data_IF_632166145067
#
_entry.id   IF_632166145067
#
_cell.length_a   1.000
_cell.length_b   1.000
_cell.length_c   1.000
_cell.angle_alpha   90.00
_cell.angle_beta   90.00
_cell.angle_gamma   90.00
#
_symmetry.space_group_name_H-M   'P 1'
#
loop_
_entity.id
_entity.type
_entity.pdbx_description
1 polymer ?
#
# COMPACT_ATOMS: atom_id res chain seq x y z
N UNK A 1 14.42 -20.32 17.25
CA UNK A 1 14.10 -21.12 19.09
C UNK A 1 13.04 -20.27 19.29
N UNK A 2 11.61 -21.17 19.78
CA UNK A 2 10.37 -20.56 20.20
C UNK A 2 11.23 -20.56 22.16
N UNK A 3 11.68 -19.48 22.22
CA UNK A 3 12.35 -18.81 24.16
C UNK A 3 11.04 -19.42 24.62
N UNK A 4 9.21 -18.52 23.93
CA UNK A 4 8.25 -19.18 24.87
C UNK A 4 8.51 -20.52 25.28
N UNK A 5 7.99 -21.79 24.88
CA UNK A 5 8.20 -22.83 24.83
C UNK A 5 9.31 -23.45 25.36
N UNK A 6 10.86 -23.17 25.38
CA UNK A 6 11.65 -23.61 26.18
C UNK A 6 11.97 -23.24 27.46
N UNK A 7 11.70 -22.09 28.21
CA UNK A 7 10.72 -21.55 29.49
C UNK A 7 9.90 -21.91 30.16
N UNK A 8 8.91 -22.50 28.79
CA UNK A 8 7.59 -23.52 29.52
C UNK A 8 8.12 -24.41 29.99
N UNK A 9 9.51 -25.33 29.44
CA UNK A 9 9.49 -26.27 29.70
C UNK A 9 10.32 -26.13 30.81
N UNK A 10 11.18 -25.28 30.91
CA UNK A 10 11.95 -25.62 32.35
C UNK A 10 11.04 -25.42 33.54
N UNK A 11 10.15 -24.45 33.35
CA UNK A 11 8.80 -24.31 34.83
C UNK A 11 7.95 -25.74 34.88
N UNK A 12 7.73 -26.27 34.08
CA UNK A 12 7.17 -27.50 34.15
C UNK A 12 8.59 -28.76 35.03
N UNK A 13 9.23 -28.61 34.44
CA UNK A 13 10.34 -29.78 34.87
C UNK A 13 10.67 -29.30 36.74
N UNK A 14 10.81 -27.96 36.65
CA UNK A 14 11.20 -27.55 38.15
C UNK A 14 10.00 -27.94 38.72
N UNK A 15 8.59 -27.58 38.30
CA UNK A 15 7.46 -27.91 39.15
C UNK A 15 7.11 -29.27 39.19
N UNK A 16 8.02 -30.23 38.08
CA UNK A 16 7.67 -31.69 38.58
C UNK A 16 9.05 -32.49 39.59
N UNK A 17 10.46 -31.39 39.52
CA UNK A 17 11.00 -31.78 40.68
C UNK A 17 10.52 -31.51 42.07
N UNK A 18 9.75 -30.37 42.11
CA UNK A 18 9.07 -30.21 43.61
C UNK A 18 8.42 -31.30 44.37
N UNK A 19 7.20 -31.52 42.84
CA UNK A 19 6.64 -32.94 43.30
C UNK A 19 7.03 -34.04 43.79
N UNK A 20 8.17 -34.52 42.81
CA UNK A 20 8.38 -35.55 42.73
C UNK A 20 9.81 -35.92 43.59
N UNK A 21 10.71 -35.14 43.72
CA UNK A 21 12.41 -35.30 44.08
C UNK A 21 12.14 -34.86 45.45
N UNK A 22 11.55 -33.19 45.78
CA UNK A 22 11.98 -32.30 46.80
C UNK A 22 11.61 -32.79 48.51
N UNK A 23 10.03 -33.39 48.23
CA UNK A 23 9.64 -34.03 48.96
C UNK A 23 9.88 -35.24 49.92
N UNK A 24 11.00 -36.10 48.98
CA UNK A 24 11.43 -37.28 49.30
C UNK A 24 12.92 -37.33 50.03
N UNK A 25 13.79 -36.33 49.28
CA UNK A 25 14.89 -36.18 49.54
C UNK A 25 15.42 -35.16 50.38
N UNK A 26 14.66 -34.35 51.03
CA UNK A 26 14.74 -33.11 51.67
C UNK A 26 13.98 -33.16 52.55
N UNK A 27 14.33 -32.29 53.52
CA UNK A 27 13.21 -31.76 55.17
C UNK A 27 12.26 -31.17 55.00
N UNK A 28 11.19 -31.10 55.37
CA UNK A 28 9.97 -30.16 54.90
C UNK A 28 10.59 -28.41 55.13
N UNK A 29 11.34 -27.94 56.00
CA UNK A 29 11.39 -26.83 56.07
C UNK A 29 12.05 -26.31 54.08
N UNK A 30 13.39 -26.93 53.94
CA UNK A 30 13.89 -27.12 52.42
C UNK A 30 12.78 -27.41 51.76
N UNK A 31 11.65 -28.03 51.30
CA UNK A 31 10.97 -28.50 50.50
C UNK A 31 9.31 -27.24 50.93
N UNK A 32 9.68 -26.25 51.76
CA UNK A 32 8.95 -24.53 51.84
C UNK A 32 9.88 -23.72 51.00
N UNK A 33 11.20 -24.09 51.63
CA UNK A 33 11.86 -22.97 50.67
C UNK A 33 11.73 -23.40 49.45
N UNK A 34 11.52 -24.37 48.47
CA UNK A 34 11.83 -24.73 47.07
C UNK A 34 10.48 -24.45 46.75
N UNK A 35 9.28 -24.53 47.33
CA UNK A 35 8.22 -24.42 47.02
C UNK A 35 7.45 -22.66 46.70
N UNK A 36 8.14 -22.26 47.67
CA UNK A 36 8.32 -20.36 47.64
C UNK A 36 9.09 -20.00 46.47
N UNK A 37 10.48 -20.18 46.45
CA UNK A 37 11.35 -20.18 44.94
C UNK A 37 10.36 -20.03 43.84
N UNK A 38 9.49 -21.18 44.00
CA UNK A 38 9.29 -22.06 42.28
C UNK A 38 7.56 -21.22 41.70
N UNK A 39 7.32 -20.43 43.35
CA UNK A 39 6.45 -19.01 43.07
C UNK A 39 6.67 -18.00 42.56
N UNK A 40 7.82 -17.78 43.41
CA UNK A 40 8.65 -16.31 42.77
C UNK A 40 9.09 -16.54 41.55
N UNK A 41 9.26 -17.27 41.05
CA UNK A 41 10.14 -17.89 39.57
C UNK A 41 8.64 -17.82 38.69
N UNK A 42 7.52 -18.45 39.04
CA UNK A 42 6.43 -18.46 38.35
C UNK A 42 5.75 -16.78 38.11
N UNK A 43 5.62 -15.94 39.36
CA UNK A 43 5.50 -14.37 39.09
C UNK A 43 6.53 -13.65 38.07
N UNK A 44 7.75 -13.84 38.17
CA UNK A 44 9.15 -13.24 37.36
C UNK A 44 8.64 -13.74 36.20
N UNK A 45 8.38 -15.29 35.75
CA UNK A 45 8.26 -15.64 34.03
C UNK A 45 7.05 -14.76 34.00
N UNK A 46 6.24 -14.86 34.55
CA UNK A 46 4.93 -13.79 33.81
C UNK A 46 4.97 -12.44 33.44
N UNK A 47 5.46 -11.96 34.80
CA UNK A 47 6.05 -10.01 34.32
C UNK A 47 6.54 -10.08 33.00
N UNK A 48 7.93 -10.47 33.16
CA UNK A 48 9.43 -10.61 32.11
C UNK A 48 8.70 -10.81 31.09
N UNK A 49 8.41 -12.12 30.47
CA UNK A 49 8.53 -12.69 29.18
C UNK A 49 6.53 -13.27 29.34
N UNK A 50 5.91 -12.64 29.75
CA UNK A 50 4.59 -12.60 29.13
C UNK A 50 4.55 -10.94 28.40
N UNK A 51 5.17 -10.16 29.04
CA UNK A 51 4.76 -8.98 28.21
C UNK A 51 5.92 -9.00 27.05
N UNK A 52 7.10 -9.68 27.14
CA UNK A 52 8.30 -9.77 26.41
C UNK A 52 7.39 -10.59 25.00
N UNK A 53 6.61 -11.66 25.38
CA UNK A 53 5.97 -12.58 24.25
C UNK A 53 4.95 -11.67 23.35
N UNK A 54 4.54 -10.55 24.13
CA UNK A 54 2.96 -10.62 23.71
C UNK A 54 3.74 -8.94 23.14
N UNK A 55 5.22 -8.38 22.92
CA UNK A 55 5.42 -7.55 22.34
C UNK A 55 6.13 -7.98 21.01
N UNK A 56 6.38 -9.26 20.84
CA UNK A 56 6.64 -9.60 19.95
C UNK A 56 5.69 -10.23 18.86
N UNK A 57 4.40 -11.04 19.67
CA UNK A 57 3.63 -11.13 19.27
C UNK A 57 2.76 -9.61 18.11
N UNK A 58 2.47 -8.84 18.98
CA UNK A 58 2.52 -7.59 17.98
C UNK A 58 3.07 -7.03 17.24
N UNK A 59 4.52 -7.20 17.71
CA UNK A 59 5.19 -6.90 16.31
C UNK A 59 4.81 -7.56 14.97
N UNK A 60 4.75 -8.70 15.17
CA UNK A 60 4.65 -10.00 14.04
C UNK A 60 3.50 -9.55 13.28
N UNK A 61 2.20 -9.33 14.26
CA UNK A 61 0.94 -8.74 13.21
C UNK A 61 0.94 -7.55 12.74
N UNK A 62 1.99 -6.83 13.41
CA UNK A 62 2.01 -5.14 12.63
C UNK A 62 3.01 -5.65 11.28
N UNK A 63 4.02 -6.45 11.01
CA UNK A 63 4.41 -6.64 10.35
C UNK A 63 3.68 -7.22 9.21
N UNK A 64 2.75 -8.31 9.48
CA UNK A 64 1.80 -8.89 8.55
C UNK A 64 0.78 -7.81 8.05
N UNK A 65 0.56 -6.98 8.45
CA UNK A 65 -0.57 -5.64 8.32
C UNK A 65 0.55 -5.05 7.26
N UNK A 66 1.70 -4.48 7.74
CA UNK A 66 2.41 -3.67 7.00
C UNK A 66 2.59 -4.36 5.42
N UNK A 67 3.01 -5.54 5.91
CA UNK A 67 3.00 -6.67 4.37
C UNK A 67 2.39 -6.57 3.49
N UNK A 68 0.77 -6.98 3.85
CA UNK A 68 -0.69 -6.80 3.26
C UNK A 68 -1.08 -5.60 2.70
N UNK A 69 -0.40 -4.21 3.61
CA UNK A 69 -0.38 -2.71 2.71
C UNK A 69 0.66 -2.61 1.44
N UNK A 70 1.69 -3.33 1.65
CA UNK A 70 2.75 -3.34 0.69
C UNK A 70 1.93 -4.06 -0.42
N UNK A 71 1.57 -5.13 -0.35
CA UNK A 71 0.70 -5.60 -1.74
C UNK A 71 -0.21 -5.41 -2.36
N UNK A 72 -0.68 -4.35 -1.54
CA UNK A 72 -2.15 -3.67 -2.53
C UNK A 72 -1.94 -2.64 -2.44
N UNK A 73 -0.46 -1.48 -2.09
CA UNK A 73 0.00 -0.44 -2.89
C UNK A 73 0.72 -1.12 -4.35
N UNK A 74 1.29 -2.28 -4.28
CA UNK A 74 2.25 -2.72 -5.69
C UNK A 74 1.19 -3.31 -6.41
N UNK A 75 0.04 -3.50 -6.03
CA UNK A 75 -1.26 -3.91 -7.43
C UNK A 75 -1.94 -2.61 -7.79
N UNK A 76 -1.99 -1.54 -6.97
CA UNK A 76 -2.54 -0.60 -7.28
C UNK A 76 -1.62 0.33 -8.22
N UNK A 77 0.24 0.47 -8.06
CA UNK A 77 1.03 1.17 -9.03
C UNK A 77 1.23 0.43 -10.01
N UNK A 78 0.86 -1.20 -10.25
CA UNK A 78 0.71 -1.85 -11.45
C UNK A 78 -0.15 -1.56 -12.43
N UNK A 79 -1.58 -1.39 -11.95
CA UNK A 79 -2.93 -1.18 -12.43
C UNK A 79 -2.98 0.43 -12.86
N UNK A 80 -1.99 1.43 -12.04
CA UNK A 80 -2.03 2.98 -12.94
C UNK A 80 -0.64 3.04 -13.69
N UNK A 81 0.10 1.86 -13.71
CA UNK A 81 1.08 2.06 -15.11
C UNK A 81 0.52 1.70 -16.14
N UNK A 82 -0.16 0.52 -15.96
CA UNK A 82 -0.91 0.20 -17.58
C UNK A 82 -2.04 0.96 -17.55
N UNK A 83 -2.58 1.86 -16.90
CA UNK A 83 -3.30 3.01 -17.56
C UNK A 83 -2.52 4.15 -18.26
N UNK A 84 -1.03 4.17 -17.54
CA UNK A 84 -0.53 5.22 -18.56
C UNK A 84 -0.21 4.69 -19.38
N UNK A 85 0.41 3.68 -19.64
CA UNK A 85 1.55 3.17 -20.83
C UNK A 85 -0.38 2.80 -22.19
N UNK A 86 -1.60 2.51 -21.61
CA UNK A 86 -2.50 2.80 -22.10
C UNK A 86 -3.04 4.46 -22.82
N UNK A 87 -3.18 5.21 -21.78
CA UNK A 87 -3.24 6.44 -22.63
C UNK A 87 -1.61 7.47 -23.04
N UNK A 88 -0.44 7.00 -23.11
CA UNK A 88 0.59 6.94 -24.05
C UNK A 88 0.20 6.35 -25.92
N UNK A 89 0.04 5.41 -25.69
CA UNK A 89 -0.61 4.40 -26.66
C UNK A 89 -1.95 5.19 -27.51
N UNK A 90 -2.99 5.43 -26.71
CA UNK A 90 -4.07 6.36 -27.40
C UNK A 90 -3.52 7.60 -27.78
N UNK A 91 -2.16 8.37 -27.46
CA UNK A 91 -1.86 9.56 -27.45
C UNK A 91 -1.05 9.96 -28.87
N UNK A 92 0.16 8.28 -29.00
CA UNK A 92 0.75 8.63 -30.00
C UNK A 92 -0.27 8.32 -31.69
N UNK A 93 -1.02 7.44 -30.92
CA UNK A 93 -2.55 6.89 -31.84
C UNK A 93 -2.89 8.79 -32.73
N UNK A 94 -3.64 8.99 -31.80
CA UNK A 94 -4.25 10.21 -31.73
C UNK A 94 -3.33 11.28 -32.44
N UNK A 95 -1.94 11.51 -31.96
CA UNK A 95 -0.70 12.30 -32.23
C UNK A 95 -0.58 12.30 -34.38
N UNK A 96 -0.66 10.86 -34.41
CA UNK A 96 -1.05 10.22 -36.14
C UNK A 96 -1.97 10.36 -36.84
N UNK A 97 -3.06 10.19 -36.28
CA UNK A 97 -4.45 10.98 -36.95
C UNK A 97 -4.55 12.47 -37.18
N UNK A 98 -3.85 12.44 -38.58
CA UNK A 98 -4.01 13.73 -39.16
C UNK A 98 -5.87 13.04 -39.99
N UNK A 99 -6.33 14.58 -39.73
CA UNK A 99 -7.42 14.82 -40.42
C UNK A 99 -7.58 14.57 -41.99
N UNK A 100 -7.81 13.74 -42.96
CA UNK A 100 -7.54 14.15 -44.18
C UNK A 100 -8.27 15.16 -44.55
N UNK A 101 -7.62 16.06 -46.05
CA UNK A 101 -7.84 17.37 -46.78
C UNK A 101 -9.75 17.11 -47.15
N UNK A 102 -9.96 16.27 -47.22
CA UNK A 102 -11.37 15.92 -47.85
C UNK A 102 -12.01 15.93 -46.57
N UNK A 103 -12.07 15.35 -45.23
CA UNK A 103 -12.66 15.63 -44.16
C UNK A 103 -12.59 17.04 -43.61
N UNK A 104 -11.65 17.54 -43.66
CA UNK A 104 -11.79 19.01 -43.48
C UNK A 104 -12.34 19.72 -44.52
N UNK A 105 -12.70 19.69 -45.46
CA UNK A 105 -13.69 20.85 -46.41
C UNK A 105 -14.84 20.24 -46.13
N UNK A 106 -14.84 19.07 -45.96
CA UNK A 106 -16.90 18.51 -45.67
C UNK A 106 -16.74 19.67 -44.48
N UNK A 107 -16.41 19.28 -42.85
CA UNK A 107 -16.43 20.31 -42.36
C UNK A 107 -16.25 21.80 -41.93
N UNK A 108 -15.40 22.72 -43.19
CA UNK A 108 -15.43 23.86 -43.23
C UNK A 108 -16.49 23.87 -44.20
N UNK A 109 -17.11 23.40 -45.28
CA UNK A 109 -18.73 23.54 -45.37
C UNK A 109 -19.76 23.60 -45.26
N UNK A 110 -19.73 22.46 -43.98
CA UNK A 110 -20.98 22.37 -42.69
C UNK A 110 -21.26 23.62 -41.96
N UNK A 111 -19.97 23.88 -41.50
CA UNK A 111 -19.88 25.11 -40.36
C UNK A 111 -20.41 26.02 -41.43
N UNK A 112 -19.64 26.71 -42.35
CA UNK A 112 -19.93 28.03 -42.96
C UNK A 112 -21.16 27.72 -43.56
N UNK A 113 -22.68 26.45 -43.82
CA UNK A 113 -23.47 26.38 -44.13
C UNK A 113 -24.16 26.80 -42.60
N UNK A 114 -24.09 26.56 -41.45
CA UNK A 114 -24.76 26.58 -40.49
C UNK A 114 -24.58 27.83 -39.91
N UNK A 115 -23.50 28.74 -40.19
CA UNK A 115 -23.19 30.21 -39.55
C UNK A 115 -23.28 30.86 -40.45
N UNK A 116 -23.85 30.42 -41.96
CA UNK A 116 -23.90 31.71 -42.96
C UNK A 116 -22.07 32.56 -43.45
N UNK A 117 -21.47 31.92 -42.75
CA UNK A 117 -20.22 32.60 -42.99
C UNK A 117 -19.78 31.83 -44.44
N UNK A 118 -18.81 32.96 -45.34
CA UNK A 118 -18.02 32.39 -46.45
C UNK A 118 -16.76 31.21 -45.82
N UNK A 119 -17.18 29.93 -47.07
CA UNK A 119 -16.10 29.26 -46.73
C UNK A 119 -14.75 29.24 -46.79
N UNK A 120 -14.21 30.41 -46.98
CA UNK A 120 -12.44 30.75 -46.81
C UNK A 120 -12.38 31.28 -45.42
N UNK A 121 -13.22 32.18 -45.11
CA UNK A 121 -13.36 32.77 -43.27
C UNK A 121 -12.86 31.66 -42.28
N UNK A 122 -14.02 30.46 -42.64
CA UNK A 122 -14.22 29.48 -41.66
C UNK A 122 -12.60 28.23 -41.51
N UNK A 123 -12.39 28.47 -43.07
CA UNK A 123 -11.04 27.77 -43.16
C UNK A 123 -10.04 28.86 -42.69
N UNK A 124 -9.83 29.58 -43.05
CA UNK A 124 -8.54 30.47 -42.52
C UNK A 124 -8.48 30.57 -40.84
N UNK A 125 -9.65 30.87 -40.16
CA UNK A 125 -10.09 30.27 -38.75
C UNK A 125 -9.61 29.28 -37.97
N UNK A 126 -10.19 28.55 -39.06
CA UNK A 126 -9.92 26.10 -38.80
C UNK A 126 -8.20 26.44 -39.12
N UNK A 127 -7.45 26.29 -39.76
CA UNK A 127 -6.28 26.88 -40.70
C UNK A 127 -5.51 27.22 -38.78
N UNK A 128 -5.90 28.60 -38.30
CA UNK A 128 -5.41 29.52 -37.10
C UNK A 128 -5.01 28.84 -35.71
N UNK A 129 -6.13 28.45 -35.97
CA UNK A 129 -6.41 27.64 -34.62
C UNK A 129 -5.40 25.88 -34.62
N UNK A 130 -5.51 25.45 -35.83
CA UNK A 130 -4.45 24.12 -36.04
C UNK A 130 -2.56 24.52 -35.82
N UNK A 131 -2.51 25.45 -36.60
CA UNK A 131 -1.36 25.98 -36.35
C UNK A 131 -0.94 26.64 -35.07
N UNK A 132 -1.53 26.82 -34.04
CA UNK A 132 -0.92 26.81 -33.08
C UNK A 132 -0.62 28.46 -32.57
N UNK A 133 -1.61 29.30 -33.64
CA UNK A 133 -1.06 30.75 -33.24
C UNK A 133 -2.38 30.80 -32.68
N UNK A 134 -2.19 30.47 -30.86
CA UNK A 134 -2.86 30.62 -29.71
C UNK A 134 -2.80 32.60 -29.86
N UNK A 135 -3.91 32.87 -30.14
CA UNK A 135 -4.55 34.32 -29.49
C UNK A 135 -3.44 35.32 -29.05
N UNK A 136 -2.56 35.55 -29.17
CA UNK A 136 -2.14 36.53 -28.13
C UNK A 136 -3.18 37.83 -28.08
N UNK A 137 -3.97 37.64 -27.10
CA UNK A 137 -4.65 38.58 -26.62
C UNK A 137 -4.49 39.82 -27.15
N UNK A 138 -4.85 40.28 -28.49
CA UNK A 138 -5.01 41.72 -28.61
C UNK A 138 -6.49 42.55 -27.49
N UNK A 139 -5.49 42.51 -26.35
CA UNK A 139 -6.83 43.28 -26.07
C UNK A 139 -8.07 43.85 -26.17
N UNK A 140 -9.18 43.25 -25.57
CA UNK A 140 -10.41 43.67 -25.56
C UNK A 140 -10.52 44.96 -24.65
N UNK A 141 -11.21 45.90 -25.33
CA UNK A 141 -11.60 47.06 -25.27
C UNK A 141 -10.44 48.43 -25.22
N UNK A 142 -10.52 49.26 -25.91
CA UNK A 142 -11.10 50.85 -25.94
C UNK A 142 -11.17 51.50 -24.60
#
# INVERSE_FOLDING_TARGET
MDIKATLSRICRKIKHIGATYIPKDFNEEYAKGFEHATKLLSVALVHEFGNYVQIEENKAMVIRSLKKKIEDLEKKCLAQKLNIDKMENLLNRTSTITLSNNKKKKIFRAVAEITGQPYEYIKEQFVELLDGKLIKSKNLNK
#
